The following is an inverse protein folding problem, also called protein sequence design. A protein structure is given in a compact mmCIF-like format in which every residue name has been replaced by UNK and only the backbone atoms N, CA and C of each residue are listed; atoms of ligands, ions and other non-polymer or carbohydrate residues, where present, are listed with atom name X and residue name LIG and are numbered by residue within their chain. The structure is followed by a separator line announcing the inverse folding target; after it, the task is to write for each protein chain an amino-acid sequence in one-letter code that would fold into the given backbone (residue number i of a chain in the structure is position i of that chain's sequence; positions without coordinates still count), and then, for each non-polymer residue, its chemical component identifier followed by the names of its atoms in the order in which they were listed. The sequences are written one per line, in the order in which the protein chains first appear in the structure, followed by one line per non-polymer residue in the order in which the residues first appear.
data_IF_382718490877
#
_entry.id   IF_382718490877
#
_cell.length_a   1.000
_cell.length_b   1.000
_cell.length_c   1.000
_cell.angle_alpha   90.00
_cell.angle_beta   90.00
_cell.angle_gamma   90.00
#
_symmetry.space_group_name_H-M   'P 1'
#
loop_
_entity.id
_entity.type
_entity.pdbx_description
1 polymer ?
#
# COMPACT_ATOMS: atom_id res chain seq x y z
N UNK A 1 5.77 -7.69 17.35
CA UNK A 1 5.00 -7.00 15.97
C UNK A 1 3.82 -6.47 16.34
N UNK A 2 3.76 -5.66 15.84
CA UNK A 2 2.00 -4.81 16.10
C UNK A 2 1.43 -5.45 15.14
N UNK A 3 1.35 -6.34 14.12
CA UNK A 3 0.47 -7.19 12.88
C UNK A 3 -0.10 -8.74 13.75
N UNK A 4 -1.22 -8.20 14.17
CA UNK A 4 -2.11 -10.00 14.62
C UNK A 4 -2.66 -10.49 13.36
N UNK A 5 -3.10 -10.06 12.51
CA UNK A 5 -3.84 -10.54 11.28
C UNK A 5 -4.58 -10.09 10.34
N UNK A 6 -4.29 -10.51 9.44
CA UNK A 6 -5.06 -10.35 7.73
C UNK A 6 -6.98 -10.57 8.83
N UNK A 7 -7.53 -9.56 8.34
CA UNK A 7 -8.85 -9.99 8.41
C UNK A 7 -9.21 -9.50 6.83
N UNK A 8 -9.11 -9.01 5.93
CA UNK A 8 -9.67 -8.80 4.42
C UNK A 8 -8.82 -8.69 3.61
N UNK A 9 -8.52 -9.17 2.54
CA UNK A 9 -7.99 -8.94 0.90
C UNK A 9 -8.96 -8.68 0.05
N UNK A 10 -9.10 -7.59 -1.11
CA UNK A 10 -10.41 -7.26 -1.58
C UNK A 10 -9.87 -6.79 -2.88
N UNK A 11 -9.88 -7.48 -3.89
CA UNK A 11 -9.21 -6.99 -5.61
C UNK A 11 -10.26 -6.02 -5.68
N UNK A 12 -9.65 -4.91 -6.07
CA UNK A 12 -10.67 -3.59 -6.58
C UNK A 12 -10.24 -3.37 -7.91
N UNK A 13 -9.11 -3.42 -8.86
CA UNK A 13 -8.81 -3.33 -9.89
C UNK A 13 -8.11 -4.48 -10.13
N UNK A 14 -7.99 -5.23 -11.14
CA UNK A 14 -6.71 -6.17 -11.99
C UNK A 14 -6.68 -6.35 -13.32
N UNK A 15 -5.30 -6.02 -13.90
CA UNK A 15 -4.40 -6.72 -14.96
C UNK A 15 -3.75 -7.88 -14.88
N UNK A 16 -3.19 -7.65 -16.45
CA UNK A 16 -1.94 -9.02 -16.52
C UNK A 16 -0.94 -8.29 -15.68
N UNK A 17 -0.61 -7.43 -15.22
CA UNK A 17 0.61 -6.99 -14.81
C UNK A 17 0.36 -5.88 -13.67
N UNK A 18 -0.92 -5.38 -13.49
CA UNK A 18 -0.73 -4.71 -12.50
C UNK A 18 -2.46 -5.18 -11.41
N UNK A 19 -2.32 -5.10 -9.83
CA UNK A 19 -3.26 -4.63 -9.23
C UNK A 19 -3.65 -3.99 -8.28
N UNK A 20 -4.58 -2.82 -7.87
CA UNK A 20 -4.77 -2.88 -6.61
C UNK A 20 -5.95 -3.13 -5.85
N UNK A 21 -5.38 -3.46 -4.93
CA UNK A 21 -6.29 -4.23 -3.74
C UNK A 21 -6.49 -3.66 -2.44
N UNK A 22 -7.65 -3.94 -1.87
CA UNK A 22 -7.90 -3.00 -0.65
C UNK A 22 -7.74 -4.11 0.37
N UNK A 23 -6.79 -3.93 1.81
CA UNK A 23 -6.74 -4.62 2.75
C UNK A 23 -6.75 -4.12 4.15
N UNK A 24 -7.60 -5.10 4.76
CA UNK A 24 -7.87 -4.67 5.98
C UNK A 24 -7.29 -5.65 6.86
N UNK A 25 -6.45 -5.41 8.43
CA UNK A 25 -5.76 -6.11 9.69
C UNK A 25 -6.31 -5.44 10.61
N UNK A 26 -5.91 -6.61 11.40
CA UNK A 26 -5.94 -6.19 13.15
C UNK A 26 -4.63 -6.03 13.19
N UNK A 27 -4.33 -5.22 14.58
CA UNK A 27 -3.22 -5.22 15.08
C UNK A 27 -2.84 -5.77 16.40
N UNK A 28 -2.27 -5.77 16.90
CA UNK A 28 -2.11 -6.63 18.13
C UNK A 28 -2.66 -5.67 19.43
N UNK A 29 -3.10 -4.82 19.52
CA UNK A 29 -3.41 -3.53 20.11
C UNK A 29 -5.27 -4.08 19.89
N UNK A 30 -5.83 -4.35 19.16
CA UNK A 30 -6.97 -4.46 18.82
C UNK A 30 -7.86 -3.64 17.96
N UNK A 31 -7.11 -2.48 17.14
CA UNK A 31 -7.21 -1.45 16.29
C UNK A 31 -7.40 -2.36 14.63
N UNK A 32 -8.36 -2.08 14.23
CA UNK A 32 -8.01 -2.13 12.73
C UNK A 32 -7.67 -1.03 11.82
N UNK A 33 -7.29 -1.42 10.73
CA UNK A 33 -6.50 -0.23 10.06
C UNK A 33 -6.63 -0.85 8.20
N UNK A 34 -6.89 -0.11 7.51
CA UNK A 34 -7.34 -0.39 6.02
C UNK A 34 -6.62 0.68 5.41
N UNK A 35 -5.94 0.02 4.21
CA UNK A 35 -5.25 0.63 3.21
C UNK A 35 -5.43 -0.23 2.10
N UNK A 36 -5.02 0.26 0.78
CA UNK A 36 -4.82 -0.18 -0.23
C UNK A 36 -3.51 -0.28 -0.40
N UNK A 37 -3.30 -1.15 -1.76
CA UNK A 37 -2.18 -1.77 -2.23
C UNK A 37 -2.27 -1.59 -3.78
N UNK A 38 -0.95 -0.94 -4.14
CA UNK A 38 -1.04 -1.10 -5.81
C UNK A 38 0.10 -1.75 -5.95
N UNK A 39 -0.17 -3.34 -6.75
CA UNK A 39 0.62 -4.38 -6.64
C UNK A 39 1.36 -4.34 -8.35
N UNK A 40 2.31 -4.53 -8.51
CA UNK A 40 3.32 -4.83 -10.12
C UNK A 40 3.81 -6.22 -9.87
N UNK A 41 3.29 -6.68 -11.59
CA UNK A 41 3.90 -7.97 -11.54
C UNK A 41 5.57 -7.62 -12.43
N UNK A 42 6.63 -8.17 -11.27
CA UNK A 42 7.62 -8.52 -11.97
C UNK A 42 8.52 -9.52 -11.94
N UNK A 43 9.37 -9.90 -13.05
CA UNK A 43 9.44 -11.40 -12.82
C UNK A 43 8.47 -12.60 -12.80
N UNK A 44 7.35 -12.56 -13.09
CA UNK A 44 6.14 -13.03 -12.61
C UNK A 44 5.68 -13.74 -10.95
N UNK A 45 6.25 -12.66 -10.39
CA UNK A 45 6.01 -12.61 -9.52
C UNK A 45 5.34 -11.12 -8.50
N UNK A 46 3.89 -10.69 -7.66
CA UNK A 46 3.62 -9.51 -7.43
C UNK A 46 4.17 -8.83 -6.72
N UNK A 47 4.67 -7.79 -6.74
CA UNK A 47 5.35 -7.04 -5.46
C UNK A 47 4.89 -5.47 -5.50
N UNK A 48 4.51 -5.44 -3.82
CA UNK A 48 3.99 -3.59 -3.57
C UNK A 48 5.05 -2.78 -4.48
N UNK A 49 4.00 -2.12 -5.31
CA UNK A 49 4.54 -0.84 -5.88
C UNK A 49 4.23 0.41 -5.18
N UNK A 50 2.93 0.69 -4.12
CA UNK A 50 2.88 2.05 -3.76
C UNK A 50 1.94 1.39 -2.21
N UNK A 51 1.45 1.96 -1.45
CA UNK A 51 0.21 2.25 -0.38
C UNK A 51 -0.21 3.14 -0.28
N UNK A 52 -1.75 3.12 -0.67
CA UNK A 52 -2.88 4.28 -0.35
C UNK A 52 -3.49 4.52 0.57
N UNK A 53 -2.98 5.21 1.60
CA UNK A 53 -3.85 5.38 2.71
C UNK A 53 -4.87 6.32 2.72
N UNK A 54 -6.06 5.52 3.32
CA UNK A 54 -7.63 6.46 3.42
C UNK A 54 -7.04 8.42 3.30
N UNK A 55 -6.19 8.88 4.26
CA UNK A 55 -5.94 10.32 4.78
C UNK A 55 -4.93 10.68 4.45
N UNK A 56 -3.89 10.22 3.56
CA UNK A 56 -2.53 10.49 3.50
C UNK A 56 -2.41 9.95 1.58
N UNK A 57 -3.24 9.36 1.07
CA UNK A 57 -2.79 9.16 -0.34
C UNK A 57 -1.22 8.24 -0.50
N UNK A 58 -1.02 8.41 -1.80
CA UNK A 58 0.12 7.68 -2.05
C UNK A 58 1.28 7.97 -1.22
N UNK A 59 2.07 7.32 -1.14
CA UNK A 59 3.34 6.72 0.27
C UNK A 59 4.63 7.56 -1.22
N UNK A 60 4.06 6.22 -1.77
CA UNK A 60 5.59 6.96 -3.17
C UNK A 60 5.58 8.16 -3.38
N UNK A 61 4.38 9.14 -3.83
CA UNK A 61 4.17 10.45 -3.94
C UNK A 61 4.81 11.27 -2.79
N UNK A 62 4.37 10.96 -1.59
CA UNK A 62 4.63 11.16 -0.33
C UNK A 62 6.32 11.40 -0.02
N UNK A 63 6.89 10.43 -0.60
CA UNK A 63 8.18 10.11 -0.72
C UNK A 63 9.14 10.85 -1.76
N UNK A 64 8.72 10.76 -3.15
CA UNK A 64 9.22 11.62 -3.83
C UNK A 64 9.38 13.36 -3.86
N UNK A 65 8.09 13.98 -3.40
CA UNK A 65 7.69 15.29 -2.96
C UNK A 65 8.76 15.34 -1.94
N UNK A 66 8.86 14.80 -0.54
CA UNK A 66 9.91 14.97 -0.05
C UNK A 66 11.38 15.21 -0.19
N UNK A 67 12.05 14.24 -1.46
CA UNK A 67 13.43 14.13 -1.99
C UNK A 67 13.28 15.22 -2.86
N UNK A 68 12.46 15.73 -3.87
CA UNK A 68 12.51 16.45 -4.59
C UNK A 68 12.95 17.80 -3.76
N UNK A 69 11.99 18.32 -2.68
CA UNK A 69 11.97 19.73 -1.97
C UNK A 69 13.43 19.42 -1.15
N UNK A 70 14.47 18.30 -0.74
CA UNK A 70 15.49 18.37 -0.36
C UNK A 70 16.69 18.78 -1.09
N UNK A 71 16.07 18.17 -2.43
CA UNK A 71 17.63 18.56 -3.70
C UNK A 71 17.30 20.05 -4.27
N UNK A 72 16.24 20.72 -3.86
CA UNK A 72 16.34 22.51 -3.94
C UNK A 72 16.71 23.36 -3.27
N UNK A 73 17.02 22.48 -1.83
CA UNK A 73 17.73 23.59 -1.28
C UNK A 73 19.45 23.44 -1.14
#
# INVERSE_FOLDING_TARGET
SLFSRVDEIRVLEKTTDSARIHVRFTLTNGNNEEQELILQRREGKWEIADFIRPNSGSLLKQIEAKTAARLKQ
#
